data_IF_343697074210
#
_entry.id   IF_343697074210
#
_cell.length_a   1.000
_cell.length_b   1.000
_cell.length_c   1.000
_cell.angle_alpha   90.00
_cell.angle_beta   90.00
_cell.angle_gamma   90.00
#
_symmetry.space_group_name_H-M   'P 1'
#
loop_
_entity.id
_entity.type
_entity.pdbx_description
1 polymer ?
#
# COMPACT_ATOMS: atom_id res chain seq x y z
N UNK A 1 3.97 -23.03 2.38
CA UNK A 1 2.98 -24.24 2.25
C UNK A 1 3.84 -25.08 0.83
N UNK A 2 4.03 -26.63 0.63
CA UNK A 2 3.91 -26.70 -0.44
C UNK A 2 2.86 -26.73 -1.69
N UNK A 3 2.45 -26.53 -2.78
CA UNK A 3 1.08 -26.11 -3.31
C UNK A 3 1.10 -26.86 -4.82
N UNK A 4 0.22 -27.05 -5.31
CA UNK A 4 -0.33 -28.22 -6.72
C UNK A 4 0.53 -26.91 -7.62
N UNK A 5 1.02 -27.39 -9.08
CA UNK A 5 1.14 -26.68 -9.70
C UNK A 5 0.48 -25.86 -10.38
N UNK A 6 -0.11 -24.90 -10.57
CA UNK A 6 -1.11 -24.10 -11.04
C UNK A 6 -0.60 -23.37 -12.22
N UNK A 7 -1.23 -23.20 -13.57
CA UNK A 7 -0.45 -22.95 -14.87
C UNK A 7 -0.87 -21.65 -15.38
N UNK A 8 -2.10 -21.21 -14.30
CA UNK A 8 -2.34 -19.31 -14.64
C UNK A 8 -1.43 -18.21 -13.34
N UNK A 9 -0.32 -18.93 -12.94
CA UNK A 9 0.74 -18.66 -12.07
C UNK A 9 1.70 -17.89 -12.68
N UNK A 10 2.28 -17.94 -14.08
CA UNK A 10 3.35 -17.83 -15.05
C UNK A 10 2.95 -16.79 -16.37
N UNK A 11 3.24 -15.86 -17.02
CA UNK A 11 4.56 -15.44 -16.19
C UNK A 11 4.47 -13.92 -15.15
N UNK A 12 3.55 -13.39 -15.38
CA UNK A 12 2.21 -12.37 -14.77
C UNK A 12 1.59 -12.39 -13.51
N UNK A 13 1.12 -13.33 -13.58
CA UNK A 13 -0.48 -13.58 -12.36
C UNK A 13 -0.15 -14.00 -11.07
N UNK A 14 1.10 -14.53 -10.59
CA UNK A 14 1.63 -15.00 -9.95
C UNK A 14 1.80 -13.88 -8.16
N UNK A 15 1.49 -12.48 -9.15
CA UNK A 15 0.85 -11.41 -7.92
C UNK A 15 -0.24 -11.54 -7.38
N UNK A 16 -1.00 -11.74 -8.27
CA UNK A 16 -2.36 -11.74 -7.44
C UNK A 16 -2.54 -12.76 -6.34
N UNK A 17 -2.03 -13.53 -6.38
CA UNK A 17 -1.65 -14.93 -5.34
C UNK A 17 -1.31 -14.47 -3.70
N UNK A 18 -1.49 -14.24 -2.74
CA UNK A 18 -0.81 -14.45 -1.20
C UNK A 18 0.26 -14.62 -1.12
N UNK A 19 0.47 -16.17 -1.43
CA UNK A 19 1.34 -16.57 -1.39
C UNK A 19 2.70 -16.40 -2.12
N UNK A 20 2.66 -15.34 -3.09
CA UNK A 20 3.51 -15.06 -3.93
C UNK A 20 3.86 -13.77 -4.36
N UNK A 21 2.48 -13.16 -3.72
CA UNK A 21 2.33 -11.88 -4.45
C UNK A 21 1.57 -10.80 -3.36
N UNK A 22 0.92 -9.54 -3.21
CA UNK A 22 0.49 -8.44 -2.91
C UNK A 22 -0.23 -7.46 -3.35
N UNK A 23 -1.11 -8.05 -4.61
CA UNK A 23 -1.77 -7.40 -5.97
C UNK A 23 -1.04 -5.97 -6.36
N UNK A 24 -1.95 -5.24 -6.91
CA UNK A 24 -1.66 -3.65 -7.19
C UNK A 24 -1.31 -2.67 -6.27
N UNK A 25 -2.10 -3.24 -4.95
CA UNK A 25 -1.05 -2.42 -3.99
C UNK A 25 0.28 -2.71 -4.00
N UNK A 26 0.49 -3.51 -4.00
CA UNK A 26 2.37 -3.80 -3.70
C UNK A 26 3.11 -3.46 -5.08
N UNK A 27 2.08 -3.76 -6.57
CA UNK A 27 2.88 -3.60 -7.25
C UNK A 27 3.50 -1.86 -7.59
N UNK A 28 2.40 -1.26 -7.45
CA UNK A 28 2.15 0.13 -7.59
C UNK A 28 2.41 1.09 -6.47
N UNK A 29 1.90 0.05 -5.53
CA UNK A 29 1.81 1.04 -4.29
C UNK A 29 3.54 1.59 -3.75
N UNK A 30 4.08 0.33 -3.60
CA UNK A 30 5.25 1.31 -3.34
C UNK A 30 5.97 2.24 -4.01
N UNK A 31 6.05 2.10 -5.37
CA UNK A 31 6.32 3.76 -5.73
C UNK A 31 5.83 4.91 -5.09
N UNK A 32 4.44 4.65 -5.04
CA UNK A 32 3.90 6.25 -5.26
C UNK A 32 3.80 6.35 -3.70
N UNK A 33 3.46 5.65 -3.04
CA UNK A 33 3.30 5.67 -1.06
C UNK A 33 4.84 6.09 -0.55
N UNK A 34 5.77 5.84 -1.37
CA UNK A 34 6.94 6.18 -0.80
C UNK A 34 7.18 7.37 -1.03
N UNK A 35 6.73 8.29 -2.74
CA UNK A 35 6.82 9.42 -2.41
C UNK A 35 5.90 10.45 -1.59
N UNK A 36 4.80 9.72 -1.78
CA UNK A 36 3.83 10.73 -0.72
C UNK A 36 4.25 10.69 0.68
N UNK A 37 4.56 9.75 1.23
CA UNK A 37 5.65 9.84 2.26
C UNK A 37 6.36 10.53 2.21
N UNK A 38 7.35 10.70 1.49
CA UNK A 38 8.40 11.91 1.61
C UNK A 38 7.50 13.33 1.72
N UNK A 39 6.50 13.47 1.42
CA UNK A 39 5.64 15.14 1.48
C UNK A 39 5.31 15.28 2.89
N UNK A 40 5.35 13.91 3.54
CA UNK A 40 5.01 14.05 5.53
C UNK A 40 5.90 14.57 6.14
N UNK A 41 5.98 15.89 6.64
CA UNK A 41 7.40 15.54 7.47
C UNK A 41 7.71 15.06 8.98
N UNK A 42 8.69 14.08 9.02
CA UNK A 42 8.82 13.97 9.94
C UNK A 42 8.17 11.74 9.90
N UNK A 43 7.71 11.78 8.90
CA UNK A 43 7.21 10.54 8.50
C UNK A 43 8.22 9.15 8.11
N UNK A 44 7.48 8.22 8.93
CA UNK A 44 8.12 6.86 8.92
C UNK A 44 7.19 5.94 8.55
N UNK A 45 6.55 5.46 10.42
CA UNK A 45 5.58 4.41 10.41
C UNK A 45 3.82 4.96 10.74
N UNK A 46 3.12 4.90 10.17
CA UNK A 46 1.47 5.68 10.64
C UNK A 46 1.14 4.97 11.24
N UNK A 47 0.68 5.52 12.32
CA UNK A 47 -0.10 4.99 13.47
C UNK A 47 -1.18 4.23 13.33
N UNK A 48 -2.06 4.07 12.77
CA UNK A 48 -3.42 3.31 12.39
C UNK A 48 -3.21 3.50 10.54
N UNK A 49 -3.83 2.28 10.03
CA UNK A 49 -4.09 1.74 9.09
C UNK A 49 -5.26 0.91 8.57
N UNK A 50 -6.01 1.02 7.69
CA UNK A 50 -7.24 0.34 7.40
C UNK A 50 -7.14 0.86 6.06
N UNK A 51 -8.29 -0.18 4.94
CA UNK A 51 -8.79 -0.07 3.89
C UNK A 51 -9.86 -0.78 3.07
N UNK A 52 -10.75 -0.50 2.85
CA UNK A 52 -11.96 -0.84 1.88
C UNK A 52 -11.41 -1.15 0.53
N UNK A 53 -11.69 -2.52 -0.46
CA UNK A 53 -11.53 -2.91 -1.56
C UNK A 53 -12.43 -3.72 -1.89
N UNK A 54 -12.09 -4.52 -3.16
CA UNK A 54 -12.62 -5.90 -3.46
C UNK A 54 -11.82 -6.38 -4.96
N UNK A 55 -12.59 -7.48 -5.20
CA UNK A 55 -11.97 -7.68 -6.67
C UNK A 55 -13.06 -7.91 -7.32
N UNK A 56 -13.69 -6.66 -8.10
CA UNK A 56 -14.57 -6.63 -9.01
C UNK A 56 -14.61 -6.64 -10.18
N UNK A 57 -15.78 -7.18 -11.06
CA UNK A 57 -15.58 -7.51 -12.63
C UNK A 57 -14.71 -8.83 -13.11
N UNK A 58 -14.15 -9.36 -12.30
CA UNK A 58 -13.33 -10.34 -12.41
C UNK A 58 -13.68 -12.07 -12.15
N UNK A 59 -13.91 -12.66 -12.71
CA UNK A 59 -14.32 -14.25 -12.76
C UNK A 59 -12.57 -14.98 -13.15
N UNK A 60 -12.24 -14.43 -11.75
CA UNK A 60 -10.42 -15.63 -12.04
C UNK A 60 -10.27 -15.87 -10.65
N UNK A 61 -9.22 -16.43 -10.72
CA UNK A 61 -8.42 -16.95 -9.73
C UNK A 61 -7.47 -16.64 -8.20
N UNK A 62 -7.63 -15.28 -8.99
CA UNK A 62 -6.92 -13.95 -8.56
C UNK A 62 -7.43 -13.97 -6.72
N UNK A 63 -6.50 -13.83 -5.41
CA UNK A 63 -6.95 -13.84 -4.62
C UNK A 63 -6.67 -11.82 -4.00
N UNK A 64 -5.98 -11.14 -4.93
CA UNK A 64 -5.88 -9.97 -4.22
C UNK A 64 -6.79 -8.90 -4.54
N UNK A 65 -7.04 -8.26 -3.74
CA UNK A 65 -7.74 -6.69 -4.53
C UNK A 65 -7.30 -6.03 -6.27
N UNK A 66 -8.11 -5.75 -6.75
CA UNK A 66 -8.26 -5.36 -7.96
C UNK A 66 -8.30 -3.80 -7.69
N UNK A 67 -8.99 -3.27 -7.00
CA UNK A 67 -10.12 -1.81 -6.05
C UNK A 67 -9.56 -1.99 -4.89
N UNK A 68 -8.49 -1.40 -4.13
CA UNK A 68 -8.37 -1.26 -3.08
C UNK A 68 -8.07 0.55 -2.67
N UNK A 69 -8.96 1.11 -1.15
CA UNK A 69 -8.33 1.85 -1.07
C UNK A 69 -7.66 1.91 0.40
N UNK A 70 -6.46 2.60 0.68
CA UNK A 70 -5.70 2.51 1.57
C UNK A 70 -5.54 3.72 2.51
N UNK A 71 -6.13 3.94 3.68
CA UNK A 71 -5.76 5.29 4.65
C UNK A 71 -4.46 4.64 5.23
N UNK A 72 -3.62 5.56 5.86
CA UNK A 72 -2.38 5.81 6.76
C UNK A 72 -2.65 7.06 7.25
N UNK A 73 -2.64 6.46 8.54
CA UNK A 73 -3.23 7.98 9.74
C UNK A 73 -1.68 8.55 10.20
N UNK A 74 -1.05 9.47 9.58
CA UNK A 74 -0.14 9.87 10.62
C UNK A 74 -0.29 10.65 11.41
N UNK A 75 -1.26 11.10 12.24
CA UNK A 75 -2.06 12.20 13.22
C UNK A 75 -1.92 13.48 12.43
N UNK A 76 -1.37 14.37 11.78
CA UNK A 76 -1.97 15.43 11.24
C UNK A 76 -1.95 15.61 10.11
N UNK A 77 -1.43 14.30 9.56
CA UNK A 77 -1.82 13.88 7.81
C UNK A 77 -2.27 12.41 7.86
N UNK A 78 -2.95 12.06 6.54
CA UNK A 78 -3.80 11.09 6.07
C UNK A 78 -2.58 10.89 4.62
N UNK A 79 -2.60 9.34 4.27
CA UNK A 79 -1.46 9.21 3.17
C UNK A 79 -2.88 8.04 2.72
N UNK A 80 -3.53 8.49 1.29
CA UNK A 80 -4.41 8.06 0.60
C UNK A 80 -4.17 6.94 -0.47
N UNK A 81 -4.14 5.82 -0.90
CA UNK A 81 -4.03 5.29 -1.70
C UNK A 81 -5.13 4.67 -2.19
N UNK A 82 -5.13 4.96 -3.38
CA UNK A 82 -6.87 4.48 -4.50
C UNK A 82 -6.23 3.59 -5.51
N UNK A 83 -6.26 2.36 -5.39
CA UNK A 83 -6.10 1.45 -6.67
C UNK A 83 -7.23 1.10 -7.04
N UNK A 84 -7.47 1.27 -8.50
CA UNK A 84 -8.57 1.33 -9.42
C UNK A 84 -7.92 0.11 -10.51
N UNK A 85 -8.33 -1.29 -10.46
CA UNK A 85 -7.66 -2.65 -11.33
C UNK A 85 -9.06 -2.67 -12.96
N UNK A 86 -10.07 -0.92 -12.65
CA UNK A 86 -10.72 -1.52 -13.60
C UNK A 86 -11.19 0.16 -14.98
N UNK A 87 -11.01 0.08 -16.03
CA UNK A 87 -10.85 0.73 -16.53
C UNK A 87 -11.99 2.06 -16.64
N UNK A 88 -11.83 2.91 -16.91
CA UNK A 88 -13.15 4.00 -16.66
C UNK A 88 -12.63 5.79 -17.03
N UNK A 89 -13.35 6.12 -17.21
CA UNK A 89 -12.88 7.86 -16.72
C UNK A 89 -12.78 8.29 -15.87
N UNK A 90 -12.95 7.95 -14.35
CA UNK A 90 -12.83 8.15 -13.05
C UNK A 90 -11.11 7.87 -12.55
N UNK A 91 -10.27 6.91 -13.37
CA UNK A 91 -9.00 6.52 -13.29
C UNK A 91 -8.01 7.77 -13.69
N UNK A 92 -7.35 8.17 -12.65
CA UNK A 92 -6.46 9.45 -12.26
C UNK A 92 -4.70 9.09 -13.06
N UNK A 93 -5.06 7.67 -13.54
CA UNK A 93 -3.41 7.30 -13.82
C UNK A 93 -2.71 6.96 -12.15
N UNK A 94 -1.43 6.48 -12.78
CA UNK A 94 0.03 6.96 -11.70
C UNK A 94 0.04 7.84 -10.90
N UNK A 95 -0.61 8.37 -10.78
CA UNK A 95 0.36 9.79 -9.90
C UNK A 95 -0.10 10.04 -8.46
N UNK A 96 0.97 11.14 -7.81
CA UNK A 96 0.65 11.45 -6.58
C UNK A 96 -0.06 12.79 -6.23
N UNK A 97 -0.82 12.92 -5.39
CA UNK A 97 -1.66 14.40 -5.52
C UNK A 97 -1.59 14.95 -4.02
N UNK A 98 -1.31 16.01 -3.35
CA UNK A 98 -0.93 16.90 -2.26
C UNK A 98 -2.48 17.89 -2.23
N UNK A 99 -2.76 17.94 -1.43
CA UNK A 99 -4.16 18.28 -0.79
C UNK A 99 -3.96 18.94 0.84
N UNK A 100 -3.54 21.16 0.27
CA UNK A 100 -3.38 21.51 1.81
C UNK A 100 -4.82 22.40 1.65
N UNK A 101 -4.94 22.94 2.77
CA UNK A 101 -6.10 23.51 3.20
C UNK A 101 -6.19 25.38 2.86
N UNK A 102 -7.04 25.91 2.97
CA UNK A 102 -7.71 26.90 1.94
C UNK A 102 -7.31 27.91 1.15
N UNK A 103 -5.51 28.06 0.97
CA UNK A 103 -4.47 28.80 -0.16
C UNK A 103 -3.43 27.77 -0.42
N UNK A 104 -3.15 27.28 -0.45
CA UNK A 104 -2.56 25.93 -0.80
C UNK A 104 -2.74 25.27 -1.87
N UNK A 105 -2.46 25.47 -3.11
CA UNK A 105 -2.34 25.52 -4.38
C UNK A 105 -2.71 23.69 -4.64
N UNK A 106 -3.66 22.88 -5.25
CA UNK A 106 -2.89 21.25 -5.89
C UNK A 106 -2.45 21.37 -6.94
N UNK A 107 -1.24 20.87 -6.37
CA UNK A 107 -0.01 20.56 -7.46
C UNK A 107 -0.29 19.42 -7.50
N UNK A 108 -1.06 18.66 -8.96
CA UNK A 108 -1.03 17.39 -9.09
C UNK A 108 0.46 17.20 -9.86
N UNK A 109 1.16 16.72 -9.58
CA UNK A 109 2.76 16.19 -10.21
C UNK A 109 2.84 14.68 -10.35
N UNK A 110 3.27 14.45 -11.48
CA UNK A 110 3.55 13.15 -11.64
C UNK A 110 4.72 12.67 -11.18
N UNK A 111 5.07 11.45 -10.63
CA UNK A 111 5.84 11.50 -9.09
C UNK A 111 7.25 11.48 -9.26
N UNK A 112 7.87 11.96 -10.63
CA UNK A 112 9.19 12.15 -10.84
C UNK A 112 9.39 13.86 -10.99
N UNK A 113 10.51 13.87 -9.72
CA UNK A 113 11.32 15.24 -9.95
C UNK A 113 10.18 16.90 -9.14
N UNK A 114 9.76 15.94 -8.29
CA UNK A 114 8.87 17.50 -7.64
C UNK A 114 10.14 18.08 -6.48
N UNK A 115 9.68 18.96 -7.10
CA UNK A 115 11.06 20.49 -6.50
C UNK A 115 11.23 20.69 -4.83
N UNK A 116 12.51 20.11 -4.21
CA UNK A 116 11.98 20.20 -2.48
C UNK A 116 12.00 19.24 -2.25
N UNK A 117 11.02 18.26 -2.49
CA UNK A 117 10.65 17.43 -1.92
C UNK A 117 12.39 16.16 -1.29
N UNK A 118 12.58 15.96 -0.35
CA UNK A 118 13.37 15.37 0.17
C UNK A 118 13.34 13.62 0.37
N UNK A 119 13.67 12.43 0.23
CA UNK A 119 13.96 11.45 0.75
C UNK A 119 13.89 11.77 2.45
N UNK A 120 13.68 11.18 3.80
CA UNK A 120 13.31 11.23 5.25
C UNK A 120 14.62 11.04 5.24
N UNK A 121 15.17 9.95 5.42
CA UNK A 121 16.20 9.58 5.85
C UNK A 121 17.50 9.35 5.03
N UNK A 122 17.22 9.42 3.40
CA UNK A 122 18.83 8.83 2.20
C UNK A 122 18.63 10.65 2.23
N UNK A 123 19.96 10.79 1.49
CA UNK A 123 21.13 12.29 1.08
C UNK A 123 20.70 11.26 -0.25
N UNK A 124 19.97 11.90 -1.61
CA UNK A 124 20.14 11.37 -2.76
C UNK A 124 21.58 11.79 -3.14
N UNK A 125 22.78 11.25 -3.83
CA UNK A 125 24.00 11.33 -4.57
C UNK A 125 24.07 11.88 -5.92
N UNK A 126 25.00 12.02 -6.30
CA UNK A 126 25.12 12.58 -7.68
C UNK A 126 25.63 11.12 -8.76
N UNK A 127 25.74 10.23 -8.30
CA UNK A 127 25.44 8.62 -9.74
C UNK A 127 24.58 8.38 -9.97
N UNK A 128 24.66 7.26 -10.88
CA UNK A 128 23.08 6.88 -11.04
C UNK A 128 23.26 5.22 -9.91
N UNK A 129 21.79 5.06 -9.76
CA UNK A 129 21.47 4.05 -8.71
C UNK A 129 22.70 3.05 -8.72
N UNK A 130 22.93 2.23 -10.03
CA UNK A 130 23.31 1.00 -10.19
C UNK A 130 25.67 1.93 -9.74
N UNK A 131 25.99 2.74 -9.97
CA UNK A 131 26.83 3.15 -9.67
C UNK A 131 26.79 3.63 -8.15
N UNK A 132 26.05 3.91 -7.63
CA UNK A 132 25.93 4.53 -5.81
C UNK A 132 26.27 2.58 -5.26
N UNK A 133 25.00 2.03 -5.97
CA UNK A 133 25.11 0.16 -5.15
C UNK A 133 26.42 -0.22 -5.36
N UNK A 134 27.16 -0.53 -6.86
CA UNK A 134 28.65 -0.82 -6.75
C UNK A 134 29.85 -0.03 -5.99
N UNK A 135 29.65 1.08 -5.88
CA UNK A 135 30.55 2.17 -4.68
C UNK A 135 30.23 1.23 -3.39
N UNK A 136 29.21 1.65 -2.83
CA UNK A 136 28.73 1.05 -1.63
C UNK A 136 29.39 0.04 -0.87
N UNK A 137 28.73 -1.39 -1.97
CA UNK A 137 29.52 -2.98 -2.06
C UNK A 137 30.98 -2.93 -1.82
N UNK A 138 31.88 -1.89 -2.74
CA UNK A 138 32.86 -2.23 -3.05
C UNK A 138 33.75 -1.67 -1.73
N UNK A 139 33.15 -0.72 -1.32
CA UNK A 139 33.49 0.07 0.17
C UNK A 139 33.19 -0.69 1.33
N UNK A 140 32.40 -1.11 1.42
CA UNK A 140 31.35 -2.24 2.54
C UNK A 140 31.17 -1.15 3.05
N UNK A 141 30.35 0.07 2.79
CA UNK A 141 29.66 1.31 4.00
C UNK A 141 28.27 1.35 3.48
N UNK A 142 27.32 1.05 4.51
CA UNK A 142 26.04 1.38 4.21
C UNK A 142 25.79 2.45 3.92
N UNK A 143 26.06 3.43 4.46
CA UNK A 143 25.95 5.09 4.16
C UNK A 143 26.52 5.88 3.37
N UNK A 144 26.70 4.86 2.37
CA UNK A 144 27.52 5.14 1.15
C UNK A 144 25.80 4.97 -0.08
N UNK A 145 24.79 4.62 0.66
CA UNK A 145 24.06 4.25 0.14
C UNK A 145 22.79 5.61 -0.71
N UNK A 146 22.47 5.88 -1.18
CA UNK A 146 21.69 6.99 -1.52
C UNK A 146 20.35 6.46 -1.78
N UNK A 147 19.99 5.35 -1.27
CA UNK A 147 18.26 4.61 -1.03
C UNK A 147 18.85 3.30 0.09
N UNK A 148 18.56 3.42 1.19
CA UNK A 148 18.96 2.64 2.50
C UNK A 148 17.88 1.73 2.49
N UNK A 149 18.03 0.49 2.64
CA UNK A 149 17.32 -1.01 2.81
C UNK A 149 16.16 -0.24 4.17
N UNK A 150 16.46 0.14 4.81
CA UNK A 150 15.53 0.86 5.98
C UNK A 150 14.00 1.61 5.01
N UNK A 151 14.16 2.41 4.21
CA UNK A 151 13.20 2.76 3.54
C UNK A 151 12.43 2.16 2.75
N UNK A 152 13.14 1.29 1.67
CA UNK A 152 12.43 0.05 1.22
C UNK A 152 11.99 -0.81 1.99
N UNK A 153 12.16 -1.04 3.46
CA UNK A 153 11.32 -1.56 4.20
C UNK A 153 10.23 -1.19 4.75
N UNK A 154 10.38 0.52 5.09
CA UNK A 154 8.88 1.46 5.50
C UNK A 154 8.03 1.14 4.43
N UNK A 155 8.64 1.88 3.00
CA UNK A 155 7.66 1.76 1.57
C UNK A 155 6.52 0.35 1.57
N UNK A 156 7.59 -0.53 1.47
CA UNK A 156 7.20 -2.19 1.38
C UNK A 156 6.05 -2.12 2.24
N UNK A 157 6.24 -2.13 3.80
CA UNK A 157 5.64 -2.57 4.79
C UNK A 157 4.38 -1.81 4.90
N UNK A 158 4.23 -0.32 4.24
CA UNK A 158 2.75 0.35 4.20
C UNK A 158 1.92 -0.92 3.32
N UNK A 159 2.44 -1.43 2.04
CA UNK A 159 1.79 -2.18 0.89
C UNK A 159 1.43 -3.48 2.10
N UNK A 160 2.45 -3.86 2.92
CA UNK A 160 1.62 -5.11 3.29
C UNK A 160 0.53 -4.98 4.39
N UNK A 161 1.13 -3.85 5.10
CA UNK A 161 0.02 -3.09 6.26
C UNK A 161 -1.73 -2.81 5.70
N UNK A 162 -1.77 -2.60 4.47
CA UNK A 162 -2.59 -2.45 4.10
C UNK A 162 -3.55 -3.81 3.28
N UNK A 163 -2.82 -4.57 2.83
CA UNK A 163 -2.86 -5.91 2.73
C UNK A 163 -3.59 -6.78 3.96
N UNK A 164 -2.55 -6.49 5.26
CA UNK A 164 -3.16 -7.12 6.63
C UNK A 164 -4.62 -6.66 6.58
N UNK A 165 -4.77 -5.45 6.58
CA UNK A 165 -6.03 -5.04 6.87
C UNK A 165 -7.31 -5.32 5.85
N UNK A 166 -7.22 -5.17 4.75
CA UNK A 166 -7.59 -6.38 4.23
C UNK A 166 -8.45 -7.77 4.41
N UNK A 167 -7.13 -8.25 4.65
CA UNK A 167 -7.36 -10.22 4.27
C UNK A 167 -7.64 -10.25 6.09
N UNK A 168 -7.43 -9.44 6.89
CA UNK A 168 -8.81 -9.17 8.23
C UNK A 168 -9.87 -9.16 8.44
N UNK A 169 -10.31 -8.37 7.39
CA UNK A 169 -11.50 -7.56 6.63
C UNK A 169 -12.82 -8.51 6.93
N UNK A 170 -13.81 -7.66 6.82
CA UNK A 170 -15.29 -8.72 6.68
C UNK A 170 -16.22 -8.20 5.58
N UNK A 171 -16.91 -9.11 4.76
CA UNK A 171 -17.75 -8.62 3.62
C UNK A 171 -18.38 -7.76 4.60
N UNK A 172 -18.78 -6.75 3.59
CA UNK A 172 -20.10 -5.93 4.21
C UNK A 172 -20.57 -5.34 2.34
N UNK A 173 -22.10 -5.13 2.13
CA UNK A 173 -22.51 -4.58 1.38
C UNK A 173 -22.31 -3.00 1.13
N UNK A 174 -22.58 -2.24 0.00
CA UNK A 174 -22.47 -0.56 0.33
C UNK A 174 -23.88 -0.30 0.39
N UNK A 175 -24.65 -0.85 1.03
CA UNK A 175 -25.98 -0.01 1.12
C UNK A 175 -25.64 -0.06 2.61
N UNK A 176 -25.03 -0.43 3.13
CA UNK A 176 -24.65 -0.40 4.71
C UNK A 176 -23.98 1.15 4.58
N UNK A 177 -24.13 1.81 6.07
CA UNK A 177 -23.53 3.14 6.55
C UNK A 177 -22.46 2.31 7.43
N UNK A 178 -21.53 1.80 6.55
CA UNK A 178 -20.18 1.47 7.41
C UNK A 178 -20.07 2.95 8.21
N UNK A 179 -20.26 2.86 9.90
CA UNK A 179 -19.35 4.24 10.86
C UNK A 179 -17.49 4.13 10.85
N UNK A 180 -16.96 3.08 10.03
CA UNK A 180 -15.61 2.62 10.36
C UNK A 180 -14.75 3.67 9.87
N UNK A 181 -14.99 4.99 9.08
CA UNK A 181 -14.27 6.02 8.83
C UNK A 181 -14.35 7.05 10.05
N UNK A 182 -14.85 6.70 10.83
CA UNK A 182 -14.75 7.60 12.23
C UNK A 182 -14.86 9.18 12.21
N UNK A 183 -16.00 9.63 11.19
CA UNK A 183 -16.36 10.66 10.70
C UNK A 183 -15.72 11.64 10.06
N UNK A 184 -14.56 11.08 9.36
CA UNK A 184 -13.42 11.66 8.17
C UNK A 184 -14.18 11.47 7.10
N UNK A 185 -14.07 13.03 6.85
CA UNK A 185 -15.23 13.39 5.41
C UNK A 185 -14.64 13.16 4.35
N UNK A 186 -13.43 13.38 4.48
CA UNK A 186 -12.23 13.19 2.86
C UNK A 186 -12.19 11.75 3.08
N UNK A 187 -11.96 10.75 3.96
CA UNK A 187 -12.19 9.51 3.53
C UNK A 187 -13.52 8.82 3.14
N UNK A 188 -14.57 9.39 3.30
CA UNK A 188 -15.93 9.29 2.45
C UNK A 188 -15.74 9.42 1.31
N UNK A 189 -15.20 10.46 0.57
CA UNK A 189 -15.62 11.04 -0.72
C UNK A 189 -14.40 10.29 -1.36
N UNK A 190 -13.25 9.31 -0.46
CA UNK A 190 -12.70 8.36 -1.33
C UNK A 190 -13.40 7.09 -2.06
N UNK A 191 -13.93 6.85 -0.96
CA UNK A 191 -15.29 5.74 -1.02
C UNK A 191 -16.18 6.02 -2.12
N UNK A 192 -16.69 7.46 -2.06
CA UNK A 192 -18.08 7.96 -3.06
C UNK A 192 -17.24 7.81 -4.49
N UNK A 193 -15.71 8.05 -4.74
CA UNK A 193 -15.23 7.82 -5.99
C UNK A 193 -15.28 6.33 -6.20
N UNK A 194 -15.09 5.67 -5.24
CA UNK A 194 -14.99 3.87 -5.40
C UNK A 194 -15.91 3.41 -6.03
N UNK A 195 -17.20 3.76 -5.41
CA UNK A 195 -18.90 4.01 -5.51
C UNK A 195 -19.12 3.99 -7.25
N UNK A 196 -18.29 5.36 -7.31
CA UNK A 196 -18.75 5.75 -8.86
C UNK A 196 -17.94 5.16 -9.83
N UNK A 197 -16.93 4.87 -9.68
CA UNK A 197 -16.32 3.85 -10.49
C UNK A 197 -16.34 2.69 -10.58
N UNK A 198 -17.37 1.71 -9.87
CA UNK A 198 -17.80 0.76 -9.76
C UNK A 198 -19.11 0.48 -10.49
N UNK A 199 -19.53 1.47 -10.47
CA UNK A 199 -20.96 1.96 -11.31
C UNK A 199 -20.88 2.02 -12.90
N UNK A 200 -19.49 2.91 -12.97
CA UNK A 200 -18.98 3.04 -14.39
C UNK A 200 -19.10 1.83 -15.02
N UNK A 201 -18.58 1.08 -14.11
CA UNK A 201 -17.97 -0.81 -14.95
C UNK A 201 -19.10 -1.36 -14.76
N UNK A 202 -20.19 -0.82 -14.66
CA UNK A 202 -21.74 -1.57 -14.55
C UNK A 202 -22.07 -2.82 -13.35
N UNK A 203 -21.22 -2.35 -12.36
CA UNK A 203 -21.42 -2.81 -10.86
C UNK A 203 -22.36 -2.37 -10.82
N UNK A 204 -23.18 -3.31 -10.12
CA UNK A 204 -24.49 -3.06 -9.26
C UNK A 204 -24.11 -2.76 -7.87
N UNK A 205 -24.25 -1.77 -7.08
CA UNK A 205 -23.48 -1.44 -5.73
C UNK A 205 -24.48 -2.24 -5.02
N UNK A 206 -25.66 -2.26 -4.91
CA UNK A 206 -27.10 -3.57 -4.14
C UNK A 206 -26.58 -5.13 -3.88
N UNK A 207 -25.72 -5.08 -5.21
CA UNK A 207 -25.68 -6.62 -5.45
C UNK A 207 -24.36 -7.16 -5.53
N UNK A 208 -23.43 -6.17 -4.94
CA UNK A 208 -22.10 -6.14 -4.72
C UNK A 208 -21.35 -5.89 -3.02
N UNK A 209 -20.97 -6.90 -2.60
CA UNK A 209 -20.06 -6.94 -1.32
C UNK A 209 -18.93 -6.43 -1.95
N UNK A 210 -18.08 -5.57 -1.11
CA UNK A 210 -16.37 -5.46 -0.84
C UNK A 210 -16.38 -5.88 0.94
N UNK A 211 -14.84 -5.29 0.70
CA UNK A 211 -14.23 -5.93 2.19
C UNK A 211 -13.85 -4.41 3.14
N UNK A 212 -14.29 -4.63 4.11
CA UNK A 212 -13.83 -3.51 5.10
C UNK A 212 -13.16 -3.86 5.37
N UNK A 213 -11.62 -3.55 6.00
CA UNK A 213 -10.31 -3.95 7.06
C UNK A 213 -10.64 -3.81 7.75
N UNK A 214 -10.05 -4.31 8.76
CA UNK A 214 -9.42 -4.28 9.98
C UNK A 214 -9.11 -3.14 10.21
N UNK A 215 -9.20 -2.06 10.95
CA UNK A 215 -8.06 -1.36 11.68
C UNK A 215 -6.95 -1.14 12.23
N UNK A 216 -5.87 -0.96 12.03
CA UNK A 216 -4.77 -1.85 12.55
C UNK A 216 -4.63 -0.39 13.72
N UNK A 217 -3.98 -0.70 14.99
CA UNK A 217 -3.03 0.52 15.06
C UNK A 217 -1.90 0.11 15.46
N UNK A 218 -0.76 0.51 14.52
CA UNK A 218 0.84 0.30 14.86
C UNK A 218 1.44 1.22 15.16
N UNK A 219 2.50 0.07 16.17
CA UNK A 219 3.27 1.02 17.27
C UNK A 219 4.36 0.75 16.57
N UNK A 220 5.09 2.22 16.31
CA UNK A 220 6.82 1.62 15.10
C UNK A 220 7.64 1.87 15.74
N UNK A 221 8.02 1.54 17.07
CA UNK A 221 8.55 0.97 17.85
C UNK A 221 9.26 -0.10 18.14
N UNK A 222 8.50 -0.95 18.05
CA UNK A 222 8.02 -2.64 17.90
C UNK A 222 7.69 -3.13 16.90
N UNK A 223 7.25 -2.39 15.44
CA UNK A 223 6.92 -2.89 14.16
C UNK A 223 6.19 -3.98 14.37
N UNK A 224 5.06 -3.81 15.53
CA UNK A 224 3.59 -4.39 16.10
C UNK A 224 2.21 -3.70 15.60
N UNK A 225 1.04 -4.77 15.48
CA UNK A 225 -0.18 -4.13 15.68
C UNK A 225 -0.20 -4.03 16.96
N UNK A 226 -1.23 -2.92 17.95
CA UNK A 226 -1.28 -2.78 19.44
C UNK A 226 -2.57 -3.55 19.27
N UNK A 227 -2.39 -5.07 20.31
CA UNK A 227 -3.95 -5.55 20.77
C UNK A 227 -4.45 -6.29 20.16
N UNK A 228 -3.52 -6.82 18.39
CA UNK A 228 -4.15 -7.77 17.73
C UNK A 228 -3.01 -8.98 17.61
N UNK A 229 -3.06 -10.15 18.31
CA UNK A 229 -2.37 -11.27 17.82
C UNK A 229 -2.47 -11.81 16.33
N UNK A 230 -3.69 -11.63 16.07
CA UNK A 230 -3.85 -12.33 14.25
C UNK A 230 -2.80 -11.53 13.76
N UNK A 231 -3.49 -10.30 14.07
CA UNK A 231 -2.73 -9.06 12.46
C UNK A 231 -1.30 -9.72 12.81
N UNK A 232 -0.79 -9.56 14.21
CA UNK A 232 0.90 -10.08 14.62
C UNK A 232 1.24 -11.16 13.93
N UNK A 233 0.29 -11.88 14.00
CA UNK A 233 1.07 -13.54 13.21
C UNK A 233 1.23 -13.16 12.05
N UNK A 234 0.72 -12.56 11.09
CA UNK A 234 0.78 -12.27 9.78
C UNK A 234 2.02 -11.26 8.98
N UNK A 235 2.58 -10.49 10.39
CA UNK A 235 3.64 -9.75 9.72
C UNK A 235 4.50 -10.88 9.17
N UNK A 236 4.90 -11.67 9.61
CA UNK A 236 5.87 -12.97 8.93
C UNK A 236 5.17 -14.51 8.66
N UNK A 237 6.41 -15.16 8.13
CA UNK A 237 5.74 -16.13 7.05
C UNK A 237 6.27 -17.64 8.06
N UNK A 238 6.15 -18.62 7.52
CA UNK A 238 6.71 -19.91 8.11
C UNK A 238 7.41 -19.59 7.05
N UNK A 239 8.92 -19.59 7.46
CA UNK A 239 10.20 -20.11 5.97
C UNK A 239 10.06 -21.49 5.85
N UNK A 240 10.20 -21.84 4.71
CA UNK A 240 10.58 -23.14 4.19
C UNK A 240 11.64 -23.51 4.59
N UNK A 241 12.22 -24.88 5.39
CA UNK A 241 13.56 -24.86 5.58
C UNK A 241 14.24 -25.79 4.52
N UNK A 242 15.48 -25.61 4.03
CA UNK A 242 16.78 -24.55 4.59
C UNK A 242 16.65 -23.49 4.73
N UNK A 243 15.83 -22.79 3.68
CA UNK A 243 15.75 -21.27 3.40
C UNK A 243 14.63 -20.20 4.48
N UNK A 244 15.37 -19.86 5.32
CA UNK A 244 14.84 -19.17 6.53
C UNK A 244 16.07 -17.58 6.83
N UNK A 245 14.56 -16.94 7.22
CA UNK A 245 15.79 -15.80 7.42
C UNK A 245 16.36 -15.52 8.58
N UNK A 246 17.67 -15.74 9.31
CA UNK A 246 18.24 -15.71 10.40
C UNK A 246 16.83 -14.96 11.49
N UNK A 247 16.94 -15.65 12.73
CA UNK A 247 16.30 -14.40 13.74
C UNK A 247 17.47 -13.37 14.20
N UNK A 248 18.53 -13.55 14.12
CA UNK A 248 19.88 -12.80 14.46
C UNK A 248 21.00 -12.66 13.39
N UNK A 249 21.24 -11.47 12.75
CA UNK A 249 22.07 -11.01 11.74
C UNK A 249 23.23 -10.41 12.59
#
# INVERSE_FOLDING_TARGET
PKENYHENLVHYNWHWFWNYGNGDIGNQGVHQMDIARWMIPGAVWPKKVFCVGGRFGYNDQGQTANTQLAIFDYGESLLVFDVRGLSGKTNMGVSNHVYFDKNAEQKTTKSHGLKNIKDPLAKRGKVDIFENFIQAVRNRKENHLDAHVYEGHVSSGLCHLANLSYRLGEKSGFNKKNKDFGGNKNAYEYIERMQEHLKENGLKLEETDYIVGRTLNFDSKTETITGDDEANKMLSRTYRPPYMVPNKV
#
